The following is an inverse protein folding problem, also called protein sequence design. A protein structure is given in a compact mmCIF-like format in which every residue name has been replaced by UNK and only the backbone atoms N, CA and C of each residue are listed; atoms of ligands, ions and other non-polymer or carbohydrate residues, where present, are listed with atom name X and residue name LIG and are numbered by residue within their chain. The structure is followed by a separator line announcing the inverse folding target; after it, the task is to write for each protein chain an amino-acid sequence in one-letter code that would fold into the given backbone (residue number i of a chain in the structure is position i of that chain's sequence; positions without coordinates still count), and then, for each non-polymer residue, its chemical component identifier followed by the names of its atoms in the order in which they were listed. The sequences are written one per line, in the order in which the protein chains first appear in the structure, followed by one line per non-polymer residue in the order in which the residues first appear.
data_IF_235615782499
#
_entry.id   IF_235615782499
#
_cell.length_a   1.000
_cell.length_b   1.000
_cell.length_c   1.000
_cell.angle_alpha   90.00
_cell.angle_beta   90.00
_cell.angle_gamma   90.00
#
_symmetry.space_group_name_H-M   'P 1'
#
loop_
_entity.id
_entity.type
_entity.pdbx_description
1 polymer ?
#
# COMPACT_ATOMS: atom_id res chain seq x y z
N UNK A 1 27.46 47.25 11.66
CA UNK A 1 25.99 46.48 11.32
C UNK A 1 25.48 46.39 9.91
N UNK A 2 25.52 45.10 9.95
CA UNK A 2 24.37 43.86 10.77
C UNK A 2 23.27 44.79 9.59
N UNK A 3 22.38 43.35 8.71
CA UNK A 3 22.57 41.85 8.57
C UNK A 3 22.38 41.58 7.47
N UNK A 4 22.84 40.79 6.91
CA UNK A 4 22.33 39.81 5.98
C UNK A 4 21.20 38.95 6.89
N UNK A 5 19.99 38.67 5.50
CA UNK A 5 19.15 37.82 6.03
C UNK A 5 19.09 36.56 4.61
N UNK A 6 19.69 35.69 5.17
CA UNK A 6 20.04 34.41 4.38
C UNK A 6 18.70 33.32 4.75
N UNK A 7 17.31 33.16 3.18
CA UNK A 7 16.35 32.97 3.08
C UNK A 7 16.48 31.92 3.13
N UNK A 8 16.85 30.56 3.57
CA UNK A 8 16.90 29.49 4.18
C UNK A 8 15.60 28.81 3.30
N UNK A 9 15.79 28.41 2.07
CA UNK A 9 15.01 27.20 1.76
C UNK A 9 14.49 26.28 3.02
N UNK A 10 13.62 25.99 3.52
CA UNK A 10 13.06 24.59 4.27
C UNK A 10 13.43 23.74 3.25
N UNK A 11 14.22 22.72 3.23
CA UNK A 11 13.91 21.68 2.79
C UNK A 11 12.52 20.81 2.70
N UNK A 12 11.80 20.14 1.88
CA UNK A 12 11.08 19.59 1.92
C UNK A 12 11.29 18.05 2.27
N UNK A 13 11.00 17.91 3.37
CA UNK A 13 11.19 17.16 4.43
C UNK A 13 10.14 15.79 3.88
N UNK A 14 10.55 14.24 3.93
CA UNK A 14 10.10 13.51 3.25
C UNK A 14 8.65 13.47 4.12
N UNK A 15 7.98 12.13 3.33
CA UNK A 15 6.69 11.46 4.25
C UNK A 15 6.95 10.92 5.21
N UNK A 16 6.32 10.79 6.91
CA UNK A 16 7.02 11.06 7.56
C UNK A 16 6.90 9.54 7.78
N UNK A 17 6.07 8.67 7.37
CA UNK A 17 5.57 7.67 7.12
C UNK A 17 7.24 6.52 6.54
N UNK A 18 7.26 7.34 5.38
CA UNK A 18 8.44 6.98 4.49
C UNK A 18 9.66 6.95 5.60
N UNK A 19 9.94 7.91 5.84
CA UNK A 19 11.12 8.17 6.88
C UNK A 19 11.29 6.83 7.82
N UNK A 20 10.01 6.65 8.50
CA UNK A 20 10.25 5.66 9.39
C UNK A 20 10.56 4.08 8.67
N UNK A 21 9.76 3.79 8.14
CA UNK A 21 10.27 2.61 7.17
C UNK A 21 11.34 3.14 6.60
N UNK A 22 12.07 3.63 6.10
CA UNK A 22 13.42 3.71 5.78
C UNK A 22 14.58 3.67 6.55
N UNK A 23 14.13 4.39 7.92
CA UNK A 23 15.38 4.08 9.19
C UNK A 23 15.21 2.72 9.60
N UNK A 24 13.83 2.02 9.17
CA UNK A 24 14.06 1.13 10.12
C UNK A 24 14.69 -0.17 9.12
N UNK A 25 14.57 0.01 7.88
CA UNK A 25 14.81 -1.32 6.87
C UNK A 25 16.08 -0.61 6.32
N UNK A 26 17.21 -0.17 6.78
CA UNK A 26 18.28 0.75 7.27
C UNK A 26 19.09 -0.04 8.22
N UNK A 27 18.84 -0.05 9.26
CA UNK A 27 18.72 -0.55 10.76
C UNK A 27 18.51 -2.38 10.41
N UNK A 28 17.53 -2.62 9.51
CA UNK A 28 17.54 -4.38 9.18
C UNK A 28 18.44 -4.82 8.19
N UNK A 29 18.84 -3.97 7.51
CA UNK A 29 20.19 -4.32 6.73
C UNK A 29 21.38 -4.59 7.17
N UNK A 30 21.88 -3.16 7.96
CA UNK A 30 23.14 -3.20 8.97
C UNK A 30 23.17 -4.39 9.77
N UNK A 31 21.91 -4.18 10.91
CA UNK A 31 22.11 -5.36 11.39
C UNK A 31 21.96 -7.24 11.34
N UNK A 32 21.40 -7.14 9.94
CA UNK A 32 21.06 -8.80 8.92
C UNK A 32 20.08 -9.64 10.32
N UNK A 33 19.27 -8.59 9.98
CA UNK A 33 17.86 -8.67 11.31
C UNK A 33 16.84 -8.55 10.10
N UNK A 34 15.73 -9.46 10.52
CA UNK A 34 14.42 -9.52 9.76
C UNK A 34 13.68 -7.64 9.84
N UNK A 35 12.45 -7.27 9.23
CA UNK A 35 12.10 -6.21 9.59
C UNK A 35 10.25 -6.69 8.44
N UNK A 36 9.62 -6.50 9.48
CA UNK A 36 7.61 -7.34 8.19
C UNK A 36 7.49 -5.34 9.13
N UNK A 37 6.55 -5.26 7.67
CA UNK A 37 5.20 -4.11 7.57
C UNK A 37 4.23 -4.69 7.15
N UNK A 38 3.12 -4.21 8.48
CA UNK A 38 2.09 -4.46 8.09
C UNK A 38 0.88 -3.32 7.28
N UNK A 39 0.40 -3.67 6.57
CA UNK A 39 -0.86 -2.81 6.11
C UNK A 39 -2.09 -3.06 6.35
N UNK A 40 -3.11 -2.59 7.41
CA UNK A 40 -4.53 -2.70 7.37
C UNK A 40 -5.57 -1.47 7.09
N UNK A 41 -6.54 -2.40 6.86
CA UNK A 41 -7.89 -1.09 6.30
C UNK A 41 -8.38 -1.92 7.00
N UNK A 42 -9.20 -0.73 7.01
CA UNK A 42 -11.19 -0.81 7.62
C UNK A 42 -11.73 -1.52 6.49
N UNK A 43 -12.85 -2.63 6.43
CA UNK A 43 -13.77 -3.04 5.39
C UNK A 43 -14.91 -2.16 6.03
N UNK A 44 -15.36 -1.87 4.59
CA UNK A 44 -16.63 -0.84 4.19
C UNK A 44 -16.27 0.59 4.95
N UNK A 45 -15.43 1.23 5.51
CA UNK A 45 -15.25 2.61 6.27
C UNK A 45 -15.66 3.31 5.48
N UNK A 46 -16.27 3.64 4.04
CA UNK A 46 -16.52 4.91 3.20
C UNK A 46 -18.28 4.76 3.77
N UNK A 47 -18.79 3.66 3.71
CA UNK A 47 -20.29 3.38 4.23
C UNK A 47 -20.69 3.81 5.53
N UNK A 48 -19.18 3.72 6.56
CA UNK A 48 -19.46 4.61 8.14
C UNK A 48 -19.37 5.44 7.97
N UNK A 49 -18.61 6.68 7.23
CA UNK A 49 -18.66 7.29 6.81
C UNK A 49 -20.14 8.38 6.48
N UNK A 50 -20.36 7.50 5.26
CA UNK A 50 -21.79 7.94 4.53
C UNK A 50 -22.66 7.90 5.41
N UNK A 51 -23.40 6.75 6.17
CA UNK A 51 -23.91 6.90 7.42
C UNK A 51 -24.13 7.84 8.79
N UNK A 52 -23.04 7.72 9.57
CA UNK A 52 -23.01 8.25 10.09
C UNK A 52 -22.14 9.64 10.69
N UNK A 53 -21.71 10.31 9.40
CA UNK A 53 -20.75 11.56 9.32
C UNK A 53 -19.46 10.69 8.99
N UNK A 54 -18.12 12.04 9.61
CA UNK A 54 -16.98 12.24 9.28
C UNK A 54 -16.51 11.93 10.63
N UNK A 55 -16.98 12.73 11.45
CA UNK A 55 -16.67 12.69 13.16
C UNK A 55 -16.88 10.89 13.26
N UNK A 56 -17.63 10.63 13.30
CA UNK A 56 -17.56 9.17 13.80
C UNK A 56 -16.82 8.18 13.22
N UNK A 57 -16.83 8.70 12.02
CA UNK A 57 -15.56 8.02 11.23
C UNK A 57 -14.09 8.19 11.69
N UNK A 58 -13.62 9.32 12.31
CA UNK A 58 -12.46 9.71 13.21
C UNK A 58 -12.50 9.39 14.04
N UNK A 59 -13.43 8.84 14.93
CA UNK A 59 -13.08 8.07 16.31
C UNK A 59 -13.28 6.79 16.05
N UNK A 60 -13.82 6.28 14.90
CA UNK A 60 -13.70 4.80 14.81
C UNK A 60 -12.14 4.60 14.38
N UNK A 61 -11.44 5.08 13.47
CA UNK A 61 -10.30 5.42 13.02
C UNK A 61 -9.13 5.66 14.22
N UNK A 62 -9.30 6.35 15.15
CA UNK A 62 -8.69 6.35 16.55
C UNK A 62 -8.89 5.21 17.21
N UNK A 63 -9.91 4.74 17.52
CA UNK A 63 -10.06 3.17 18.18
C UNK A 63 -9.35 2.14 17.06
N UNK A 64 -9.90 1.44 15.93
CA UNK A 64 -8.51 1.41 15.26
C UNK A 64 -7.30 1.25 15.30
N UNK A 65 -6.89 2.23 15.19
CA UNK A 65 -5.11 2.81 15.22
C UNK A 65 -5.00 2.39 17.07
N UNK A 66 -5.71 2.66 18.10
CA UNK A 66 -5.08 2.29 19.28
C UNK A 66 -5.57 0.41 19.32
N UNK A 67 -6.04 0.08 18.96
CA UNK A 67 -5.94 -1.53 18.57
C UNK A 67 -4.70 -2.23 18.32
N UNK A 68 -4.33 -1.26 17.08
CA UNK A 68 -3.14 -2.18 16.11
C UNK A 68 -1.81 -1.42 17.22
N UNK A 69 -1.87 -0.40 17.94
CA UNK A 69 -0.58 0.65 18.59
C UNK A 69 -1.11 -0.35 20.27
N UNK A 70 -2.22 -0.93 20.63
CA UNK A 70 -1.76 -2.41 21.72
C UNK A 70 -0.98 -3.32 21.42
N UNK A 71 -0.49 -3.59 19.98
CA UNK A 71 0.31 -4.75 19.76
C UNK A 71 1.52 -4.46 18.74
N UNK A 72 1.18 -3.26 17.92
CA UNK A 72 2.65 -3.10 17.23
C UNK A 72 3.16 -1.53 18.08
N UNK A 73 4.43 -1.46 18.10
CA UNK A 73 5.24 -0.59 18.07
C UNK A 73 5.32 0.66 17.73
N UNK A 74 4.78 0.73 16.48
CA UNK A 74 5.16 1.54 15.61
C UNK A 74 4.19 1.50 14.73
N UNK A 75 3.12 2.01 15.02
CA UNK A 75 2.00 2.34 13.85
C UNK A 75 1.68 4.11 13.22
N UNK A 76 1.21 4.42 12.08
CA UNK A 76 1.08 5.29 11.49
C UNK A 76 0.01 5.19 11.03
N UNK A 77 -1.17 6.14 10.35
CA UNK A 77 -1.76 6.64 9.29
C UNK A 77 -1.28 6.77 8.18
N UNK A 78 -1.72 5.71 6.82
CA UNK A 78 -1.02 5.53 5.55
C UNK A 78 -1.41 6.81 4.22
N UNK A 79 -2.75 6.33 4.46
CA UNK A 79 -4.08 7.02 3.85
C UNK A 79 -5.40 6.94 4.01
N UNK A 80 -6.47 7.58 4.54
CA UNK A 80 -7.79 7.41 4.50
C UNK A 80 -7.90 6.05 5.71
N UNK A 81 -8.15 5.19 5.74
CA UNK A 81 -8.41 4.22 6.65
C UNK A 81 -7.33 3.15 6.63
N UNK A 82 -6.49 3.43 5.85
CA UNK A 82 -5.20 2.34 6.22
C UNK A 82 -4.17 3.09 7.00
N UNK A 83 -3.73 1.92 8.04
CA UNK A 83 -2.31 2.24 9.04
C UNK A 83 -1.65 1.09 8.40
N UNK A 84 -0.12 1.50 8.88
CA UNK A 84 1.00 0.86 8.26
C UNK A 84 1.62 0.78 9.81
N UNK A 85 1.82 -0.55 10.40
CA UNK A 85 2.88 -0.56 11.52
C UNK A 85 3.79 -1.30 11.02
N UNK A 86 4.64 -1.25 11.35
CA UNK A 86 5.84 -1.32 11.39
C UNK A 86 6.98 -2.47 12.55
N UNK A 87 7.42 -3.22 12.20
CA UNK A 87 7.91 -4.44 13.09
C UNK A 87 9.00 -4.95 12.94
N UNK A 88 10.09 -3.93 13.68
CA UNK A 88 11.22 -4.64 13.41
C UNK A 88 12.13 -5.58 14.36
N UNK A 89 12.90 -6.81 13.80
CA UNK A 89 13.35 -7.77 14.16
C UNK A 89 12.28 -8.82 14.16
N UNK A 90 10.86 -8.74 12.88
CA UNK A 90 10.07 -9.69 13.33
C UNK A 90 10.15 -10.28 11.59
N UNK A 91 10.15 -11.76 12.07
CA UNK A 91 9.42 -12.12 10.88
C UNK A 91 8.98 -13.13 10.12
N UNK A 92 8.67 -12.82 8.89
CA UNK A 92 7.54 -12.81 7.98
C UNK A 92 6.47 -13.66 8.57
N UNK A 93 6.77 -14.75 9.11
CA UNK A 93 5.80 -15.66 10.38
C UNK A 93 4.93 -15.00 11.01
N UNK A 94 6.10 -14.51 12.11
CA UNK A 94 5.16 -13.67 12.85
C UNK A 94 4.54 -12.48 12.85
N UNK A 95 5.00 -11.71 11.96
CA UNK A 95 4.35 -10.69 11.45
C UNK A 95 2.49 -11.37 10.87
N UNK A 96 2.69 -12.38 9.86
CA UNK A 96 1.33 -13.26 9.30
C UNK A 96 0.70 -13.89 10.39
N UNK A 97 1.17 -13.77 11.74
CA UNK A 97 0.74 -14.62 12.65
C UNK A 97 0.24 -13.33 13.37
N UNK A 98 0.77 -12.54 13.57
CA UNK A 98 -0.16 -11.01 14.55
C UNK A 98 -1.33 -10.29 13.78
N UNK A 99 -0.70 -10.13 12.29
CA UNK A 99 -2.03 -9.73 11.66
C UNK A 99 -3.14 -10.55 12.08
N UNK A 100 -3.26 -11.78 11.90
CA UNK A 100 -4.19 -12.93 12.09
C UNK A 100 -4.64 -12.68 13.50
N UNK A 101 -4.08 -12.48 14.46
CA UNK A 101 -4.57 -12.26 15.64
C UNK A 101 -5.44 -10.89 15.91
N UNK A 102 -4.87 -9.64 15.24
CA UNK A 102 -5.35 -8.35 14.67
C UNK A 102 -6.82 -8.54 13.86
N UNK A 103 -6.58 -9.15 13.11
CA UNK A 103 -7.43 -9.29 12.80
C UNK A 103 -9.20 -10.32 13.14
N UNK A 104 -8.80 -11.32 13.49
CA UNK A 104 -9.79 -11.94 14.49
C UNK A 104 -9.95 -10.69 15.76
N UNK A 105 -9.32 -10.09 16.56
CA UNK A 105 -9.61 -9.36 17.59
C UNK A 105 -10.42 -8.46 17.10
N UNK A 106 -10.47 -7.56 16.18
CA UNK A 106 -11.04 -6.66 15.48
C UNK A 106 -12.72 -7.29 15.16
N UNK A 107 -12.60 -8.09 14.40
CA UNK A 107 -13.61 -8.85 13.77
C UNK A 107 -14.87 -9.47 15.61
N UNK A 108 -13.75 -9.85 16.19
CA UNK A 108 -14.76 -10.69 17.35
C UNK A 108 -15.32 -9.38 18.23
N UNK A 109 -14.37 -8.28 18.41
CA UNK A 109 -14.73 -7.12 19.50
C UNK A 109 -15.33 -6.09 18.83
N UNK A 110 -16.26 -5.38 19.38
CA UNK A 110 -16.17 -3.77 18.96
C UNK A 110 -15.48 -2.69 19.17
N UNK A 111 -15.23 -2.32 18.25
CA UNK A 111 -14.47 -0.87 18.40
C UNK A 111 -14.95 0.36 18.81
N UNK A 112 -16.27 0.37 18.44
CA UNK A 112 -17.03 1.30 19.07
C UNK A 112 -18.05 1.12 19.13
N UNK A 113 -19.02 1.96 19.63
CA UNK A 113 -20.42 1.94 19.70
C UNK A 113 -21.21 1.40 18.13
N UNK A 114 -20.51 2.15 17.29
CA UNK A 114 -21.03 1.78 16.00
C UNK A 114 -21.73 0.15 15.26
N UNK A 115 -20.82 -0.62 15.78
CA UNK A 115 -21.22 -2.35 15.75
C UNK A 115 -19.98 -3.04 15.34
N UNK A 116 -20.29 -3.99 14.84
CA UNK A 116 -18.88 -4.96 14.25
C UNK A 116 -18.69 -4.29 13.26
N UNK A 117 -17.15 -4.49 13.18
CA UNK A 117 -16.15 -3.93 11.98
C UNK A 117 -15.10 -4.99 11.43
N UNK A 118 -14.82 -5.20 10.52
CA UNK A 118 -13.90 -5.84 10.23
C UNK A 118 -12.50 -4.87 9.56
N UNK A 119 -11.64 -5.61 9.63
CA UNK A 119 -10.44 -5.13 8.43
C UNK A 119 -9.46 -6.11 7.74
N UNK A 120 -9.39 -5.67 6.91
CA UNK A 120 -8.47 -6.91 6.18
C UNK A 120 -6.73 -5.91 6.18
N UNK A 121 -5.84 -7.31 6.11
CA UNK A 121 -4.14 -6.52 6.41
C UNK A 121 -3.77 -7.03 5.38
N UNK A 122 -2.15 -6.89 4.82
CA UNK A 122 -1.08 -7.25 4.30
C UNK A 122 0.29 -7.37 4.75
N UNK A 123 0.85 -8.12 4.58
CA UNK A 123 2.44 -7.97 4.93
C UNK A 123 3.09 -8.04 4.49
N UNK A 124 4.11 -7.47 4.14
CA UNK A 124 5.58 -7.84 3.59
C UNK A 124 6.41 -7.59 4.49
N UNK A 125 7.95 -8.18 3.94
CA UNK A 125 9.19 -8.68 4.95
C UNK A 125 10.08 -8.45 4.33
N UNK A 126 11.25 -8.06 4.97
CA UNK A 126 12.80 -8.11 4.58
C UNK A 126 13.27 -9.28 5.92
N UNK A 127 14.65 -9.84 5.17
CA UNK A 127 14.64 -10.42 3.73
C UNK A 127 13.62 -10.83 3.14
N UNK A 128 13.43 -11.07 2.19
CA UNK A 128 12.26 -11.69 1.03
C UNK A 128 12.44 -10.97 -0.47
N UNK A 129 11.16 -10.69 -0.68
CA UNK A 129 10.96 -10.70 -1.95
C UNK A 129 10.57 -8.85 -2.53
N UNK A 130 11.12 -8.03 -1.49
CA UNK A 130 11.14 -6.63 -1.49
C UNK A 130 13.24 -6.54 -1.46
N UNK A 131 13.60 -5.04 -2.36
CA UNK A 131 14.36 -4.70 -2.16
C UNK A 131 14.80 -3.38 -1.46
N UNK A 132 13.36 -2.56 -1.13
CA UNK A 132 13.75 -1.33 -0.89
C UNK A 132 12.49 -1.08 0.17
N UNK A 133 12.63 0.11 0.73
CA UNK A 133 11.75 -0.09 1.90
C UNK A 133 10.17 1.09 1.46
N UNK A 134 10.44 1.12 0.00
CA UNK A 134 9.34 1.62 -0.60
C UNK A 134 8.48 0.10 -1.52
N UNK A 135 9.23 -0.62 -1.27
CA UNK A 135 8.91 -1.91 -1.55
C UNK A 135 7.96 -2.90 -0.85
N UNK A 136 8.61 -2.65 0.66
CA UNK A 136 7.76 -3.03 1.60
C UNK A 136 6.78 -2.44 1.55
N UNK A 137 6.45 -0.99 2.15
CA UNK A 137 4.93 -0.50 2.09
C UNK A 137 4.02 -0.94 0.91
N UNK A 138 4.75 -0.86 -0.44
CA UNK A 138 3.90 -0.96 -1.41
C UNK A 138 3.45 -2.78 -1.37
N UNK A 139 4.29 -3.85 -1.03
CA UNK A 139 3.61 -4.95 -1.40
C UNK A 139 2.71 -5.43 -0.27
N UNK A 140 3.13 -4.68 0.99
CA UNK A 140 2.09 -4.76 1.96
C UNK A 140 0.90 -4.03 1.83
N UNK A 141 0.55 -3.21 1.27
CA UNK A 141 -0.58 -2.32 0.72
C UNK A 141 -1.32 -4.03 -0.54
N UNK A 142 -0.68 -3.57 -1.46
CA UNK A 142 -1.13 -4.56 -2.29
C UNK A 142 -1.82 -6.02 -1.92
N UNK A 143 -0.99 -6.25 -0.51
CA UNK A 143 -1.35 -7.56 -0.62
C UNK A 143 -3.03 -7.22 0.32
N UNK A 144 -2.94 -6.76 1.15
CA UNK A 144 -4.11 -5.59 1.89
C UNK A 144 -5.59 -5.93 0.98
N UNK A 145 -4.95 -5.26 -0.26
CA UNK A 145 -6.48 -4.92 -1.20
C UNK A 145 -6.42 -6.27 -1.85
N UNK A 146 -6.09 -7.44 -1.91
CA UNK A 146 -6.12 -8.42 -2.44
C UNK A 146 -7.14 -9.28 -1.19
N UNK A 147 -7.03 -9.01 0.16
CA UNK A 147 -7.85 -9.73 1.05
C UNK A 147 -9.14 -8.85 0.81
N UNK A 148 -8.84 -7.76 0.78
CA UNK A 148 -10.26 -7.38 0.55
C UNK A 148 -11.00 -7.59 -0.83
N UNK A 149 -10.22 -7.64 -2.15
CA UNK A 149 -10.89 -8.19 -3.19
C UNK A 149 -11.34 -9.91 -2.60
N UNK A 150 -11.20 -10.52 -1.62
CA UNK A 150 -11.79 -11.94 -1.19
C UNK A 150 -12.76 -11.89 -0.40
N UNK A 151 -13.29 -10.56 -0.04
CA UNK A 151 -14.15 -10.52 0.42
C UNK A 151 -14.28 -9.99 1.38
N UNK A 152 -12.92 -9.17 2.05
CA UNK A 152 -12.37 -8.84 3.19
C UNK A 152 -12.58 -9.61 4.52
N UNK A 153 -12.01 -8.89 5.75
CA UNK A 153 -11.83 -9.46 6.74
C UNK A 153 -10.52 -10.73 6.77
N UNK A 154 -9.85 -10.37 6.14
CA UNK A 154 -8.80 -11.38 5.66
C UNK A 154 -7.40 -10.83 5.64
N UNK A 155 -6.66 -11.74 5.73
CA UNK A 155 -4.70 -11.70 5.73
C UNK A 155 -4.66 -12.38 4.60
N UNK A 156 -3.57 -11.62 4.01
CA UNK A 156 -2.33 -11.67 2.50
C UNK A 156 -1.39 -11.43 3.44
N UNK A 157 -0.18 -11.91 2.04
CA UNK A 157 1.11 -12.06 2.17
C UNK A 157 1.66 -11.46 0.81
N UNK A 158 2.84 -10.51 0.62
CA UNK A 158 3.30 -10.12 -0.37
C UNK A 158 4.09 -11.32 -1.13
N UNK A 159 4.83 -12.05 -0.30
CA UNK A 159 5.95 -13.17 -0.33
C UNK A 159 5.16 -14.82 -1.15
N UNK A 160 3.95 -14.33 -0.26
CA UNK A 160 3.11 -15.31 -0.92
C UNK A 160 2.66 -15.52 -2.40
N UNK A 161 2.38 -14.40 -2.69
CA UNK A 161 1.31 -13.96 -3.95
C UNK A 161 2.14 -14.26 -4.35
N UNK A 162 3.94 -13.71 -5.12
CA UNK A 162 5.10 -14.41 -6.17
C UNK A 162 5.19 -15.51 -5.54
N UNK A 163 5.32 -16.82 -4.55
CA UNK A 163 4.98 -18.15 -4.72
C UNK A 163 3.62 -18.38 -4.83
N UNK A 164 2.46 -18.47 -4.70
CA UNK A 164 1.37 -18.83 -5.34
C UNK A 164 1.28 -18.46 -6.93
N UNK A 165 1.79 -17.56 -7.20
CA UNK A 165 2.20 -17.59 -9.01
C UNK A 165 3.20 -17.66 -9.53
N UNK A 166 4.25 -18.29 -8.57
CA UNK A 166 5.03 -19.68 -9.16
C UNK A 166 3.86 -20.73 -9.05
N UNK A 167 3.06 -21.33 -8.37
CA UNK A 167 2.57 -22.45 -8.91
C UNK A 167 1.62 -22.14 -9.96
N UNK A 168 1.36 -21.14 -10.55
CA UNK A 168 0.50 -20.69 -11.66
C UNK A 168 1.63 -20.66 -13.07
N UNK A 169 2.74 -20.15 -13.27
CA UNK A 169 4.46 -20.45 -13.59
C UNK A 169 3.93 -22.10 -14.73
N UNK A 170 3.44 -22.68 -14.25
CA UNK A 170 3.08 -24.28 -15.43
C UNK A 170 2.01 -23.87 -16.40
N UNK A 171 0.89 -23.02 -16.15
CA UNK A 171 0.25 -23.20 -16.80
C UNK A 171 -0.48 -21.30 -17.02
N UNK A 172 0.10 -21.50 -18.56
CA UNK A 172 -0.69 -19.66 -18.98
C UNK A 172 0.93 -18.92 -18.71
N UNK A 173 1.72 -18.84 -19.22
CA UNK A 173 2.52 -17.95 -20.03
C UNK A 173 1.46 -16.81 -20.71
N UNK A 174 2.01 -15.51 -20.75
CA UNK A 174 1.05 -14.49 -21.51
C UNK A 174 0.97 -13.41 -20.95
N UNK A 175 0.83 -12.54 -19.98
CA UNK A 175 0.75 -11.38 -19.83
C UNK A 175 1.72 -10.77 -20.15
N UNK A 176 2.06 -10.07 -21.57
CA UNK A 176 3.61 -9.18 -21.41
C UNK A 176 3.65 -7.95 -21.02
N UNK A 177 1.68 -7.42 -20.72
CA UNK A 177 1.41 -5.86 -20.03
C UNK A 177 2.04 -6.10 -18.57
N UNK A 178 1.84 -7.08 -17.95
CA UNK A 178 2.47 -6.70 -16.19
C UNK A 178 3.68 -7.29 -16.34
N UNK A 179 4.37 -8.01 -17.19
CA UNK A 179 5.79 -7.49 -16.92
C UNK A 179 6.58 -6.22 -17.43
N UNK A 180 6.05 -5.78 -18.51
CA UNK A 180 6.09 -4.24 -19.16
C UNK A 180 5.56 -3.32 -17.45
N UNK A 181 4.59 -3.53 -17.05
CA UNK A 181 4.74 -2.22 -15.86
C UNK A 181 5.64 -2.48 -14.99
N UNK A 182 5.66 -3.72 -14.34
CA UNK A 182 6.94 -4.11 -13.59
C UNK A 182 8.19 -3.07 -13.96
N UNK A 183 8.58 -3.28 -15.31
CA UNK A 183 9.91 -2.78 -15.58
C UNK A 183 9.45 -1.31 -16.05
N UNK A 184 8.43 -0.60 -16.48
CA UNK A 184 8.03 0.85 -16.22
C UNK A 184 8.00 1.50 -15.47
N UNK A 185 7.88 0.88 -13.78
CA UNK A 185 7.61 1.05 -12.66
C UNK A 185 9.24 1.68 -12.29
N UNK A 186 9.80 0.53 -12.59
CA UNK A 186 11.86 1.04 -12.48
C UNK A 186 12.14 1.73 -12.97
N UNK A 187 12.07 2.46 -14.56
CA UNK A 187 12.08 3.26 -15.28
C UNK A 187 12.10 4.83 -14.82
N UNK A 188 10.29 5.10 -14.18
CA UNK A 188 9.91 6.20 -14.12
C UNK A 188 10.66 6.69 -12.87
N UNK A 189 10.92 7.86 -12.66
CA UNK A 189 11.23 8.86 -11.22
C UNK A 189 9.72 9.33 -10.51
N UNK A 190 8.48 8.80 -11.02
CA UNK A 190 7.57 9.17 -10.80
C UNK A 190 7.21 7.91 -9.25
N UNK A 191 7.47 8.48 -8.15
CA UNK A 191 6.91 7.20 -7.14
C UNK A 191 5.54 6.24 -7.56
N UNK A 192 6.28 4.88 -6.97
CA UNK A 192 5.62 3.71 -6.69
C UNK A 192 3.87 4.17 -6.72
N UNK A 193 3.76 3.07 -7.29
CA UNK A 193 1.26 3.49 -7.32
C UNK A 193 1.21 3.86 -7.89
N UNK A 194 1.36 4.83 -8.84
CA UNK A 194 1.12 6.08 -10.21
C UNK A 194 -0.09 4.83 -10.95
N UNK A 195 0.63 4.05 -11.36
CA UNK A 195 -0.10 2.96 -12.35
C UNK A 195 -1.11 1.94 -12.16
N UNK A 196 -0.73 1.65 -10.90
CA UNK A 196 -1.93 1.24 -10.26
C UNK A 196 -3.29 1.63 -9.93
N UNK A 197 -2.97 3.11 -9.29
CA UNK A 197 -4.14 4.06 -8.82
C UNK A 197 -4.91 4.27 -9.85
N UNK A 198 -4.05 4.44 -11.39
CA UNK A 198 -4.81 4.77 -12.36
C UNK A 198 -5.94 3.95 -13.14
N UNK A 199 -5.08 2.55 -13.03
CA UNK A 199 -5.93 1.19 -13.09
C UNK A 199 -7.10 1.10 -12.07
N UNK A 200 -6.94 1.23 -11.02
CA UNK A 200 -7.76 1.33 -10.22
C UNK A 200 -8.91 1.84 -10.13
N UNK A 201 -8.72 3.55 -10.46
CA UNK A 201 -9.93 4.34 -10.57
C UNK A 201 -10.66 4.16 -11.91
N UNK A 202 -9.89 3.70 -13.27
CA UNK A 202 -10.18 3.58 -14.45
C UNK A 202 -11.28 2.18 -14.23
N UNK A 203 -11.41 1.25 -13.20
CA UNK A 203 -12.13 0.18 -13.30
C UNK A 203 -13.21 0.35 -12.44
N UNK A 204 -13.15 1.17 -11.62
CA UNK A 204 -13.85 1.92 -11.08
C UNK A 204 -15.43 2.56 -11.56
N UNK A 205 -14.64 3.69 -12.49
CA UNK A 205 -15.61 3.82 -13.76
C UNK A 205 -16.01 3.39 -14.34
N UNK A 206 -15.73 2.11 -15.18
CA UNK A 206 -16.14 1.34 -15.78
C UNK A 206 -17.35 0.60 -14.93
N UNK A 207 -17.30 0.12 -13.76
CA UNK A 207 -18.26 -0.63 -12.96
C UNK A 207 -19.78 0.42 -12.32
N UNK A 208 -19.03 2.05 -12.72
CA UNK A 208 -20.14 2.54 -12.75
C UNK A 208 -21.32 2.69 -13.88
N UNK A 209 -20.06 2.74 -14.77
CA UNK A 209 -20.69 3.13 -16.15
C UNK A 209 -21.23 1.71 -16.87
N UNK A 210 -21.21 0.88 -15.79
CA UNK A 210 -22.00 -0.57 -16.19
C UNK A 210 -21.18 -1.68 -17.32
N UNK A 211 -20.08 -1.14 -17.42
CA UNK A 211 -19.09 -1.86 -18.61
C UNK A 211 -19.24 -4.00 -18.02
N UNK A 212 -19.07 -4.65 -19.27
CA UNK A 212 -18.75 -6.29 -18.96
C UNK A 212 -17.33 -6.65 -17.89
N UNK A 213 -17.65 -7.71 -17.80
CA UNK A 213 -15.96 -7.90 -17.02
C UNK A 213 -15.11 -7.75 -17.96
N UNK A 214 -15.18 -8.24 -19.02
CA UNK A 214 -13.83 -8.30 -20.34
C UNK A 214 -13.33 -6.86 -20.87
N UNK A 215 -14.67 -5.91 -20.88
CA UNK A 215 -14.61 -4.72 -21.01
C UNK A 215 -13.88 -3.67 -19.91
N UNK A 216 -14.42 -3.89 -18.98
CA UNK A 216 -13.67 -3.89 -17.53
C UNK A 216 -11.86 -3.93 -17.33
N UNK A 217 -11.98 -5.64 -17.36
CA UNK A 217 -10.27 -6.33 -17.61
C UNK A 217 -9.63 -5.29 -18.67
N UNK A 218 -10.17 -5.06 -19.88
CA UNK A 218 -9.35 -4.04 -20.82
C UNK A 218 -9.38 -2.88 -20.42
N UNK A 219 -10.05 -2.18 -19.74
CA UNK A 219 -9.59 -0.28 -19.64
C UNK A 219 -8.61 -0.84 -18.13
N UNK A 220 -9.02 -1.32 -17.40
CA UNK A 220 -8.01 -1.64 -16.23
C UNK A 220 -6.06 -2.11 -17.13
N UNK A 221 -6.46 -2.73 -17.93
CA UNK A 221 -4.97 -3.13 -18.63
C UNK A 221 -4.36 -1.80 -19.67
N UNK A 222 -5.73 -1.20 -20.01
CA UNK A 222 -5.00 0.02 -20.65
C UNK A 222 -4.25 1.39 -19.96
N UNK A 223 -5.25 1.17 -18.11
CA UNK A 223 -4.87 2.24 -17.81
C UNK A 223 -3.44 1.99 -16.79
N UNK A 224 -2.70 0.92 -16.69
CA UNK A 224 -1.72 0.12 -16.53
C UNK A 224 -0.76 0.50 -17.83
N UNK A 225 -1.29 0.74 -18.61
CA UNK A 225 -0.13 0.69 -20.09
C UNK A 225 -0.08 2.29 -20.29
N UNK A 226 -1.37 3.48 -19.36
CA UNK A 226 -1.54 4.50 -20.46
C UNK A 226 0.10 5.38 -20.30
N UNK A 227 1.00 5.14 -19.38
CA UNK A 227 2.41 6.17 -19.51
C UNK A 227 3.04 5.27 -21.00
N UNK A 228 2.86 4.09 -21.35
CA UNK A 228 3.90 3.39 -22.11
C UNK A 228 4.62 4.58 -23.15
N UNK A 229 3.15 5.89 -23.83
CA UNK A 229 2.99 6.89 -24.65
C UNK A 229 4.43 7.75 -24.23
N UNK A 230 4.85 8.07 -22.66
CA UNK A 230 6.06 8.77 -22.27
C UNK A 230 7.71 8.51 -22.15
N UNK A 231 7.51 6.68 -22.71
CA UNK A 231 9.05 6.42 -22.96
C UNK A 231 9.40 6.51 -24.24
N UNK A 232 8.55 7.36 -25.08
CA UNK A 232 9.19 7.65 -26.44
C UNK A 232 9.71 9.03 -26.54
N UNK A 233 9.55 9.60 -25.72
CA UNK A 233 10.01 11.12 -25.42
C UNK A 233 11.31 11.01 -24.58
N UNK A 234 12.13 11.42 -25.05
CA UNK A 234 13.49 11.82 -24.66
C UNK A 234 13.73 12.98 -23.27
N UNK A 235 14.45 11.68 -22.17
CA UNK A 235 14.33 12.45 -21.35
C UNK A 235 14.49 14.16 -20.97
N UNK A 236 15.32 14.77 -21.91
CA UNK A 236 15.56 16.60 -22.28
C UNK A 236 14.65 17.04 -22.69
N UNK A 237 13.30 16.54 -23.05
CA UNK A 237 12.03 17.16 -23.21
C UNK A 237 10.86 17.16 -21.77
N UNK A 238 11.33 16.26 -20.97
CA UNK A 238 10.53 15.82 -19.70
C UNK A 238 11.18 16.87 -18.37
N UNK A 239 12.49 17.56 -19.03
CA UNK A 239 13.24 18.17 -17.55
C UNK A 239 12.91 20.09 -17.69
N UNK A 240 12.58 20.09 -19.15
CA UNK A 240 13.13 21.44 -19.19
C UNK A 240 12.72 22.38 -18.36
N UNK A 241 13.55 22.64 -18.08
CA UNK A 241 13.39 24.20 -16.80
C UNK A 241 12.89 25.13 -17.40
N UNK A 242 11.59 25.98 -16.97
CA UNK A 242 10.93 26.63 -17.63
C UNK A 242 11.45 28.00 -18.06
N UNK A 243 11.76 28.22 -18.96
CA UNK A 243 12.71 29.66 -19.27
C UNK A 243 11.15 30.74 -19.47
#
# INVERSE_FOLDING_TARGET
RSVGGDNGQEPLHGDPVMETVQRSYEAAIREGSDLSVIVAGLDGFRAVNDRLGPIEGDVVLAAFAARLSGQIEIVTHLVSDQLLGVLPGTSPAKAGTLARVLQKDIADNKLTAVGRLTASFGVASYPGSVESAQELVYGAQAAMYLAKAKGGNEVDCWGGMIGANTAIRQTETEDPVTALTAALERKTRAGAGQLMRSAWYARQVAVEMGLGPEERKLVEKAALLHDVGKLAVPDEILQKRGS
#
